data_IF_546271224162
#
_entry.id   IF_546271224162
#
_cell.length_a   1.000
_cell.length_b   1.000
_cell.length_c   1.000
_cell.angle_alpha   90.00
_cell.angle_beta   90.00
_cell.angle_gamma   90.00
#
_symmetry.space_group_name_H-M   'P 1'
#
loop_
_entity.id
_entity.type
_entity.pdbx_description
1 polymer ?
#
# COMPACT_ATOMS: atom_id res chain seq x y z
N UNK A 1 6.42 14.39 -16.09
CA UNK A 1 7.22 14.74 -15.18
C UNK A 1 6.81 13.62 -13.76
N UNK A 2 8.40 13.10 -13.64
CA UNK A 2 8.04 11.58 -12.78
C UNK A 2 8.13 11.98 -11.06
N UNK A 3 7.28 11.30 -10.46
CA UNK A 3 6.98 11.83 -9.18
C UNK A 3 7.70 10.15 -8.67
N UNK A 4 8.35 10.29 -7.86
CA UNK A 4 8.24 8.98 -6.31
C UNK A 4 6.98 8.86 -6.13
N UNK A 5 7.07 7.41 -5.74
CA UNK A 5 5.27 7.03 -5.52
C UNK A 5 5.74 5.59 -4.38
N UNK A 6 5.48 5.84 -3.33
CA UNK A 6 5.41 5.16 -2.55
C UNK A 6 3.89 4.25 -1.44
N UNK A 7 3.95 3.35 -1.62
CA UNK A 7 2.90 2.29 -1.20
C UNK A 7 3.44 1.69 -0.04
N UNK A 8 2.51 1.88 1.19
CA UNK A 8 3.08 1.25 2.61
C UNK A 8 1.61 0.18 2.75
N UNK A 9 1.72 -0.87 3.44
CA UNK A 9 0.48 -1.79 3.98
C UNK A 9 1.29 -1.57 5.38
N UNK A 10 -0.16 -1.34 6.29
CA UNK A 10 -0.26 -1.31 7.68
C UNK A 10 -1.03 -1.83 8.52
N UNK A 11 -0.81 -2.21 9.64
CA UNK A 11 -2.30 -3.14 10.30
C UNK A 11 -2.65 -1.69 10.97
N UNK A 12 -3.73 -2.43 11.90
CA UNK A 12 -4.79 -1.62 12.68
C UNK A 12 -4.06 -0.85 13.95
N UNK A 13 -3.16 -1.33 14.30
CA UNK A 13 -2.21 -0.48 14.98
C UNK A 13 -1.72 0.45 14.96
N UNK A 14 -1.52 0.76 13.14
CA UNK A 14 -0.56 1.78 12.48
C UNK A 14 0.65 1.00 12.38
N UNK A 15 1.18 -0.06 12.49
CA UNK A 15 2.40 -0.95 12.17
C UNK A 15 2.91 -0.64 10.69
N UNK A 16 3.63 -0.50 10.25
CA UNK A 16 4.37 -1.12 9.23
C UNK A 16 4.45 -2.39 8.64
N UNK A 17 3.64 -2.77 7.71
CA UNK A 17 3.85 -4.81 7.96
C UNK A 17 4.81 -4.42 6.45
N UNK A 18 4.61 -3.67 5.78
CA UNK A 18 6.11 -4.18 4.35
C UNK A 18 5.21 -2.78 3.47
N UNK A 19 6.64 -2.35 2.58
CA UNK A 19 6.92 -1.43 1.77
C UNK A 19 5.94 -2.56 -0.08
N UNK A 20 4.81 -1.77 -0.48
CA UNK A 20 4.61 -2.66 -1.95
C UNK A 20 5.23 -2.25 -3.22
N UNK A 21 5.45 -0.75 -2.77
CA UNK A 21 6.14 -0.04 -3.95
C UNK A 21 7.05 1.06 -3.43
N UNK A 22 8.22 1.43 -3.96
CA UNK A 22 9.00 2.28 -3.96
C UNK A 22 9.56 3.23 -4.78
N UNK A 23 8.89 3.65 -5.67
CA UNK A 23 9.52 3.84 -7.17
C UNK A 23 9.13 5.04 -7.65
N UNK A 24 10.20 5.41 -8.91
CA UNK A 24 9.75 6.76 -9.94
C UNK A 24 8.40 5.88 -10.57
N UNK A 25 7.39 6.83 -10.89
CA UNK A 25 5.86 6.69 -11.67
C UNK A 25 5.85 7.96 -12.26
N UNK A 26 5.43 8.02 -13.79
CA UNK A 26 5.16 8.61 -14.50
C UNK A 26 3.84 9.18 -14.23
N UNK A 27 3.16 9.98 -14.63
CA UNK A 27 1.18 10.56 -14.44
C UNK A 27 0.96 9.27 -15.18
N UNK A 28 0.10 8.08 -14.70
CA UNK A 28 -0.19 7.02 -15.31
C UNK A 28 -1.64 6.26 -14.49
N UNK A 29 -2.47 5.35 -15.07
CA UNK A 29 -3.12 4.29 -14.20
C UNK A 29 -2.66 3.29 -14.00
N UNK A 30 -2.18 2.64 -12.67
CA UNK A 30 -1.41 1.86 -12.69
C UNK A 30 -1.67 0.37 -12.14
N UNK A 31 -1.53 -0.98 -12.29
CA UNK A 31 -2.51 -1.87 -11.08
C UNK A 31 -0.99 -2.27 -10.85
N UNK A 32 -1.02 -3.20 -9.48
CA UNK A 32 0.09 -4.11 -8.47
C UNK A 32 -0.89 -5.11 -7.92
N UNK A 33 -0.35 -6.20 -8.83
CA UNK A 33 -1.28 -7.36 -7.78
C UNK A 33 -0.29 -7.95 -6.15
N UNK A 34 -1.48 -7.45 -5.26
CA UNK A 34 -0.78 -7.95 -3.99
C UNK A 34 -1.35 -9.26 -3.32
N UNK A 35 -0.17 -10.45 -3.48
CA UNK A 35 -1.11 -11.54 -2.60
C UNK A 35 -0.77 -11.36 -0.78
N UNK A 36 -1.75 -11.30 -0.16
CA UNK A 36 -1.46 -11.27 1.53
C UNK A 36 -0.91 -12.44 2.38
N UNK A 37 -1.04 -13.53 1.50
CA UNK A 37 -0.77 -14.89 1.89
C UNK A 37 1.11 -14.91 2.10
N UNK A 38 2.05 -13.89 1.17
CA UNK A 38 3.13 -13.80 1.37
C UNK A 38 3.75 -13.70 2.44
N UNK A 39 2.89 -12.35 3.31
CA UNK A 39 2.90 -11.66 4.06
C UNK A 39 2.37 -12.23 5.78
N UNK A 40 1.88 -13.10 5.67
CA UNK A 40 1.17 -14.12 6.74
C UNK A 40 0.01 -13.48 7.35
N UNK A 41 -1.04 -12.82 6.46
CA UNK A 41 -1.88 -12.41 6.95
C UNK A 41 -2.81 -12.96 7.30
N UNK A 42 -3.58 -12.54 8.27
CA UNK A 42 -4.66 -13.35 8.85
C UNK A 42 -6.17 -12.22 8.51
N UNK A 43 -7.05 -13.12 8.58
CA UNK A 43 -8.23 -12.49 8.31
C UNK A 43 -8.44 -11.26 9.30
N UNK A 44 -8.58 -9.82 8.91
CA UNK A 44 -8.46 -8.99 9.38
C UNK A 44 -9.14 -7.58 8.52
N UNK A 45 -8.65 -5.97 9.32
CA UNK A 45 -8.27 -5.21 8.74
C UNK A 45 -6.88 -4.88 8.73
N UNK A 46 -7.02 -4.10 7.50
CA UNK A 46 -5.62 -3.53 7.14
C UNK A 46 -5.90 -2.34 6.45
N UNK A 47 -4.23 -1.37 6.43
CA UNK A 47 -4.69 0.19 5.95
C UNK A 47 -3.38 0.19 4.85
N UNK A 48 -3.43 0.54 3.46
CA UNK A 48 -2.70 0.80 2.86
C UNK A 48 -2.80 2.46 2.55
N UNK A 49 -1.24 2.93 2.34
CA UNK A 49 -1.28 4.54 2.05
C UNK A 49 -0.11 4.54 0.82
N UNK A 50 -0.83 5.42 -0.03
CA UNK A 50 0.03 5.84 -0.92
C UNK A 50 0.23 7.48 -1.04
N UNK A 51 1.67 7.39 -1.13
CA UNK A 51 2.26 8.78 -0.86
C UNK A 51 3.40 9.29 -2.25
N UNK A 52 2.25 10.49 -2.42
CA UNK A 52 3.34 11.10 -3.74
C UNK A 52 3.80 12.35 -3.49
N UNK A 53 4.67 13.23 -3.79
CA UNK A 53 4.89 13.99 -3.11
C UNK A 53 4.55 15.00 -1.93
N UNK A 54 3.63 15.90 -2.61
CA UNK A 54 3.00 16.82 -1.43
C UNK A 54 1.10 16.11 -0.87
N UNK A 55 0.76 14.59 -1.90
CA UNK A 55 -0.09 13.91 -2.02
C UNK A 55 0.19 12.23 -1.13
N UNK A 56 -0.95 12.25 0.09
CA UNK A 56 -0.76 11.52 0.84
C UNK A 56 -2.10 10.33 0.66
N UNK A 57 -2.89 9.38 0.52
CA UNK A 57 -3.95 8.64 0.59
C UNK A 57 -4.18 7.44 1.06
N UNK A 58 -4.98 7.02 2.14
CA UNK A 58 -5.25 5.98 2.85
C UNK A 58 -6.27 5.46 2.87
N UNK A 59 -6.11 4.04 2.54
CA UNK A 59 -7.82 3.52 2.37
C UNK A 59 -7.35 1.96 3.21
N UNK A 60 -8.84 2.06 3.96
CA UNK A 60 -9.28 0.24 4.20
C UNK A 60 -9.51 -0.68 3.60
N UNK A 61 -8.97 -2.18 3.72
CA UNK A 61 -8.71 -3.03 3.55
C UNK A 61 -9.73 -3.92 4.26
N UNK A 62 -10.35 -4.33 3.94
CA UNK A 62 -10.81 -6.22 4.65
C UNK A 62 -10.47 -7.15 3.90
N UNK A 63 -9.30 -8.27 5.06
CA UNK A 63 -9.21 -8.96 3.90
C UNK A 63 -9.19 -10.57 4.89
N UNK A 64 -10.38 -11.47 3.84
CA UNK A 64 -10.90 -12.81 4.40
C UNK A 64 -10.16 -13.80 3.88
N UNK A 65 -9.37 -14.43 4.32
CA UNK A 65 -8.55 -15.73 4.10
C UNK A 65 -9.59 -16.94 3.73
#
# INVERSE_FOLDING_TARGET
ENGLVTIKLFDFLGREITTLINEEKEKGVYEIEFDASKYGLSSGIYFYQMKSRDYTSIKKMVYLK
#
